data_IF_341090570261
#
_entry.id   IF_341090570261
#
_cell.length_a   1.000
_cell.length_b   1.000
_cell.length_c   1.000
_cell.angle_alpha   90.00
_cell.angle_beta   90.00
_cell.angle_gamma   90.00
#
_symmetry.space_group_name_H-M   'P 1'
#
loop_
_entity.id
_entity.type
_entity.pdbx_description
1 polymer ?
#
# COMPACT_ATOMS: atom_id res chain seq x y z
N UNK A 1 7.92 -9.76 -3.17
CA UNK A 1 7.64 -8.58 -3.64
C UNK A 1 7.59 -7.11 -2.99
N UNK A 2 7.51 -5.66 -3.63
CA UNK A 2 8.26 -4.70 -3.96
C UNK A 2 6.64 -4.02 -2.88
N UNK A 3 6.56 -3.02 -2.11
CA UNK A 3 5.31 -2.34 -1.72
C UNK A 3 4.37 -2.19 -2.76
N UNK A 4 5.11 -1.63 -4.19
CA UNK A 4 4.55 -1.10 -4.99
C UNK A 4 3.77 -2.40 -5.34
N UNK A 5 4.03 -3.31 -5.94
CA UNK A 5 3.39 -4.24 -6.33
C UNK A 5 2.46 -4.71 -5.40
N UNK A 6 2.86 -4.68 -3.96
CA UNK A 6 1.84 -5.31 -2.72
C UNK A 6 0.69 -4.29 -3.16
N UNK A 7 0.73 -3.19 -3.17
CA UNK A 7 -0.29 -2.04 -3.02
C UNK A 7 -0.93 -2.19 -4.09
N UNK A 8 -0.82 -2.41 -5.24
CA UNK A 8 -1.61 -2.94 -7.19
C UNK A 8 -2.09 -3.94 -6.81
N UNK A 9 -1.37 -5.12 -6.15
CA UNK A 9 -1.69 -6.48 -5.77
C UNK A 9 -2.85 -6.34 -5.33
N UNK A 10 -3.10 -5.41 -4.26
CA UNK A 10 -4.21 -5.62 -2.88
C UNK A 10 -5.82 -4.86 -4.09
N UNK A 11 -5.27 -3.91 -4.74
CA UNK A 11 -6.17 -3.04 -5.79
C UNK A 11 -7.07 -3.99 -6.63
N UNK A 12 -5.77 -4.77 -7.41
CA UNK A 12 -6.83 -5.73 -8.36
C UNK A 12 -7.47 -6.76 -7.34
N UNK A 13 -7.19 -7.17 -6.21
CA UNK A 13 -7.71 -8.65 -5.64
C UNK A 13 -9.04 -7.39 -5.11
N UNK A 14 -9.11 -6.44 -4.90
CA UNK A 14 -10.60 -5.52 -3.82
C UNK A 14 -11.11 -5.00 -5.28
N UNK A 15 -10.43 -5.22 -6.19
CA UNK A 15 -10.92 -4.28 -7.34
C UNK A 15 -11.54 -2.80 -7.46
N UNK A 16 -10.53 -2.49 -6.57
CA UNK A 16 -11.07 -0.85 -5.80
C UNK A 16 -9.75 -0.07 -7.14
N UNK A 17 -10.18 1.38 -7.38
CA UNK A 17 -8.71 2.41 -7.92
C UNK A 17 -7.82 2.74 -6.92
N UNK A 18 -6.82 3.45 -7.66
CA UNK A 18 -6.25 4.37 -6.32
C UNK A 18 -6.94 5.32 -5.06
N UNK A 19 -8.08 6.33 -6.18
CA UNK A 19 -8.64 6.88 -5.43
C UNK A 19 -9.42 5.96 -3.95
N UNK A 20 -9.66 4.97 -4.26
CA UNK A 20 -10.31 4.25 -3.40
C UNK A 20 -9.39 3.54 -2.14
N UNK A 21 -8.34 3.32 -2.79
CA UNK A 21 -7.33 2.74 -1.56
C UNK A 21 -6.71 3.93 -1.04
N UNK A 22 -6.68 5.62 -1.89
CA UNK A 22 -6.46 6.16 -1.10
C UNK A 22 -7.11 6.69 0.10
N UNK A 23 -8.55 6.56 -0.09
CA UNK A 23 -9.29 6.69 1.13
C UNK A 23 -9.07 5.72 2.03
N UNK A 24 -8.82 4.53 2.20
CA UNK A 24 -8.56 3.60 2.96
C UNK A 24 -7.28 3.71 3.74
N UNK A 25 -6.30 4.54 2.67
CA UNK A 25 -5.30 4.47 3.75
C UNK A 25 -5.27 6.01 4.78
N UNK A 26 -6.55 6.75 3.97
CA UNK A 26 -6.20 7.83 4.56
C UNK A 26 -5.14 8.86 4.36
N UNK A 27 -4.96 9.31 2.53
CA UNK A 27 -3.99 9.69 1.87
C UNK A 27 -4.46 10.15 0.85
N UNK A 28 -3.70 11.19 -0.17
CA UNK A 28 -4.35 11.74 -1.32
C UNK A 28 -4.16 10.64 -1.75
N UNK A 29 -5.32 10.75 -3.32
CA UNK A 29 -5.14 10.05 -4.17
C UNK A 29 -3.39 9.53 -5.39
N UNK A 30 -2.81 10.67 -5.23
CA UNK A 30 -1.28 11.08 -5.83
C UNK A 30 -0.20 10.50 -4.86
N UNK A 31 -0.81 10.88 -3.65
CA UNK A 31 0.30 9.82 -2.67
C UNK A 31 0.57 8.53 -3.02
N UNK A 32 -0.60 7.63 -3.34
CA UNK A 32 -0.68 6.60 -3.44
C UNK A 32 -0.34 6.35 -5.05
N UNK A 33 -0.47 7.04 -5.88
CA UNK A 33 -0.07 7.00 -7.70
C UNK A 33 1.62 7.53 -7.08
N UNK A 34 1.47 8.49 -6.63
CA UNK A 34 3.70 8.61 -6.70
C UNK A 34 4.34 7.52 -5.91
N UNK A 35 3.72 6.40 -4.84
CA UNK A 35 4.07 5.59 -4.11
C UNK A 35 4.47 4.36 -5.39
N UNK A 36 3.14 3.94 -6.14
CA UNK A 36 2.95 2.95 -6.87
C UNK A 36 3.57 3.55 -8.02
N UNK A 37 4.01 4.61 -8.28
CA UNK A 37 5.13 4.31 -9.23
C UNK A 37 6.32 4.30 -9.21
N UNK A 38 6.83 4.34 -8.14
CA UNK A 38 8.30 4.37 -7.84
C UNK A 38 8.33 5.71 -7.65
N UNK A 39 8.01 6.90 -7.61
CA UNK A 39 8.08 8.37 -7.74
C UNK A 39 8.72 8.80 -6.58
N UNK A 40 8.15 8.36 -5.23
CA UNK A 40 8.13 9.00 -3.98
C UNK A 40 7.50 7.56 -3.45
N UNK A 41 9.03 7.69 -1.98
CA UNK A 41 8.99 6.07 -0.90
C UNK A 41 7.93 7.08 0.39
N UNK A 42 7.36 6.30 0.97
CA UNK A 42 6.20 6.38 1.92
C UNK A 42 7.06 7.26 3.04
N UNK A 43 6.64 7.63 3.89
CA UNK A 43 7.31 8.19 5.76
C UNK A 43 7.20 7.01 6.10
N UNK A 44 7.35 7.08 7.28
CA UNK A 44 7.16 5.91 8.23
C UNK A 44 5.78 5.97 8.33
N UNK A 45 5.22 7.24 8.59
CA UNK A 45 3.43 7.23 9.40
C UNK A 45 2.75 6.39 8.22
N UNK A 46 2.96 6.71 6.88
CA UNK A 46 2.43 6.79 5.85
C UNK A 46 2.73 5.63 5.50
N UNK A 47 3.65 4.78 5.50
CA UNK A 47 3.96 3.31 5.34
C UNK A 47 3.33 2.88 6.61
N UNK A 48 2.88 3.00 7.77
CA UNK A 48 2.11 2.39 8.82
C UNK A 48 0.73 2.26 8.27
N UNK A 49 0.31 3.50 7.83
CA UNK A 49 -0.72 3.45 7.38
C UNK A 49 -1.27 2.31 6.47
N UNK A 50 -0.19 2.35 5.13
CA UNK A 50 -0.46 1.34 3.97
C UNK A 50 -0.67 -0.39 4.39
N UNK A 51 0.38 -0.42 5.56
CA UNK A 51 0.15 -1.90 6.24
C UNK A 51 -0.72 -2.16 7.21
N UNK A 52 -1.63 -0.94 7.63
CA UNK A 52 -2.72 -1.38 8.42
C UNK A 52 -3.73 -1.68 7.19
N UNK A 53 -3.84 -1.28 5.67
CA UNK A 53 -5.12 -1.75 4.76
C UNK A 53 -4.66 -2.80 4.29
N UNK A 54 -3.80 -2.97 3.22
CA UNK A 54 -2.89 -4.22 3.13
C UNK A 54 -2.13 -5.17 3.44
N UNK A 55 -2.12 -4.77 4.78
CA UNK A 55 -1.50 -5.68 5.29
C UNK A 55 0.14 -5.85 5.63
N UNK A 56 0.91 -6.39 6.26
CA UNK A 56 2.28 -5.89 6.51
C UNK A 56 2.80 -7.27 5.92
N UNK A 57 4.26 -7.14 5.50
CA UNK A 57 4.84 -7.82 4.34
C UNK A 57 5.24 -8.98 5.39
N UNK A 58 4.79 -10.39 4.54
CA UNK A 58 5.46 -11.72 5.23
C UNK A 58 6.19 -12.24 5.72
N UNK A 59 6.72 -12.79 6.94
CA UNK A 59 8.15 -13.12 6.53
C UNK A 59 7.93 -14.83 7.39
N UNK A 60 7.43 -15.30 7.64
CA UNK A 60 6.98 -16.39 7.85
C UNK A 60 7.27 -16.69 8.52
N UNK A 61 6.82 -16.50 8.19
CA UNK A 61 7.17 -16.28 9.40
C UNK A 61 6.80 -16.90 10.13
N UNK A 62 7.26 -16.60 10.25
CA UNK A 62 6.80 -17.37 10.77
C UNK A 62 6.57 -17.39 11.85
N UNK A 63 6.37 -17.55 12.21
CA UNK A 63 5.98 -17.79 13.16
C UNK A 63 5.92 -18.06 13.39
N UNK A 64 5.83 -18.61 13.33
CA UNK A 64 5.39 -18.77 13.73
C UNK A 64 5.88 -19.39 14.60
#
# INVERSE_FOLDING_TARGET
MTLQERMIEYRAKERINQTELAKRVGVTTQTINSIETGAQEPSKITLAKIELVIGKEEHKDAEM
#
